data_IF_956669286381
#
_entry.id   IF_956669286381
#
_cell.length_a   1.000
_cell.length_b   1.000
_cell.length_c   1.000
_cell.angle_alpha   90.00
_cell.angle_beta   90.00
_cell.angle_gamma   90.00
#
_symmetry.space_group_name_H-M   'P 1'
#
loop_
_entity.id
_entity.type
_entity.pdbx_description
1 polymer ?
#
# COMPACT_ATOMS: atom_id res chain seq x y z
N UNK A 1 53.90 10.86 -0.05
CA UNK A 1 54.40 10.18 1.24
C UNK A 1 54.20 10.33 2.57
N UNK A 2 52.75 10.14 3.07
CA UNK A 2 52.67 9.55 4.55
C UNK A 2 51.42 8.54 4.76
N UNK A 3 52.11 7.58 5.32
CA UNK A 3 50.63 6.14 4.91
C UNK A 3 50.67 5.58 6.89
N UNK A 4 49.37 6.22 7.12
CA UNK A 4 49.06 5.81 8.57
C UNK A 4 47.71 4.99 8.37
N UNK A 5 46.96 4.33 9.57
CA UNK A 5 47.02 2.72 9.22
C UNK A 5 45.28 2.70 9.64
N UNK A 6 44.58 1.01 8.73
CA UNK A 6 43.67 0.71 9.27
C UNK A 6 43.50 0.28 10.84
N UNK A 7 42.57 0.97 11.32
CA UNK A 7 42.53 0.10 12.59
C UNK A 7 40.96 -1.17 12.46
N UNK A 8 41.00 -2.23 12.67
CA UNK A 8 40.07 -3.30 12.36
C UNK A 8 40.13 -4.14 14.15
N UNK A 9 38.95 -3.31 14.48
CA UNK A 9 38.61 -3.79 15.91
C UNK A 9 37.37 -5.19 15.81
N UNK A 10 38.14 -6.64 15.80
CA UNK A 10 37.31 -7.20 16.13
C UNK A 10 37.05 -7.46 17.76
N UNK A 11 35.62 -7.93 17.78
CA UNK A 11 35.59 -8.77 18.92
C UNK A 11 34.41 -10.06 18.98
N UNK A 12 34.51 -10.83 19.15
CA UNK A 12 33.60 -12.08 19.15
C UNK A 12 32.85 -12.60 20.15
N UNK A 13 32.12 -13.59 20.29
CA UNK A 13 30.68 -13.75 20.68
C UNK A 13 31.17 -14.50 22.31
N UNK A 14 30.11 -14.27 22.73
CA UNK A 14 29.62 -14.87 23.62
C UNK A 14 28.32 -15.90 24.09
N UNK A 15 28.22 -17.53 23.80
CA UNK A 15 27.32 -17.76 23.66
C UNK A 15 27.57 -18.42 25.41
N UNK A 16 26.23 -18.64 25.65
CA UNK A 16 25.95 -19.58 26.83
C UNK A 16 24.35 -19.61 26.75
N UNK A 17 23.58 -20.85 26.71
CA UNK A 17 24.04 -22.45 26.60
C UNK A 17 23.52 -23.18 27.91
N UNK A 18 22.34 -23.19 27.95
CA UNK A 18 21.76 -24.89 28.79
C UNK A 18 20.66 -25.41 28.29
N UNK A 19 20.36 -26.34 28.07
CA UNK A 19 19.23 -26.78 27.29
C UNK A 19 18.42 -27.96 28.34
N UNK A 20 17.44 -28.13 28.46
CA UNK A 20 16.18 -28.78 29.11
C UNK A 20 15.71 -30.47 28.14
N UNK A 21 15.60 -31.62 28.36
CA UNK A 21 15.25 -32.82 28.35
C UNK A 21 14.38 -32.93 29.08
N UNK A 22 13.37 -33.73 29.29
CA UNK A 22 12.63 -34.84 28.23
C UNK A 22 10.89 -35.33 28.61
N UNK A 23 10.23 -35.26 27.76
CA UNK A 23 9.12 -36.38 28.23
C UNK A 23 8.45 -37.34 26.87
N UNK A 24 8.65 -38.33 26.92
CA UNK A 24 8.05 -39.02 25.87
C UNK A 24 6.68 -39.24 25.92
N UNK A 25 5.37 -39.90 25.08
CA UNK A 25 5.14 -41.15 24.88
C UNK A 25 4.77 -41.26 23.35
N UNK A 26 4.52 -42.44 22.62
CA UNK A 26 4.65 -42.52 21.28
C UNK A 26 3.35 -43.16 21.33
N UNK A 27 2.44 -43.39 19.79
CA UNK A 27 1.81 -45.00 18.97
C UNK A 27 1.87 -43.59 17.70
N UNK A 28 2.86 -45.14 16.89
CA UNK A 28 2.12 -45.34 15.71
C UNK A 28 1.02 -46.41 15.48
N UNK A 29 0.32 -46.94 14.49
CA UNK A 29 -0.11 -47.64 13.50
C UNK A 29 -0.82 -47.06 11.83
N UNK A 30 0.12 -47.84 11.17
CA UNK A 30 -0.55 -47.65 9.47
C UNK A 30 -0.24 -49.40 9.38
N UNK A 31 -1.21 -49.48 8.33
CA UNK A 31 -1.75 -49.66 7.27
C UNK A 31 -3.36 -49.68 7.11
N UNK A 32 -4.39 -49.91 6.23
CA UNK A 32 -3.98 -49.74 4.60
C UNK A 32 -5.22 -48.99 3.93
N UNK A 33 -4.68 -49.12 2.45
CA UNK A 33 -5.35 -48.35 1.08
C UNK A 33 -6.80 -49.12 1.17
N UNK A 34 -7.66 -47.74 0.88
CA UNK A 34 -8.12 -47.60 -0.40
C UNK A 34 -9.12 -46.27 -0.10
N UNK A 35 -9.47 -45.13 -1.13
CA UNK A 35 -10.27 -44.54 -0.92
C UNK A 35 -11.34 -43.81 -0.63
N UNK A 36 -11.86 -43.04 0.81
CA UNK A 36 -13.37 -43.26 0.16
C UNK A 36 -13.26 -41.95 -0.78
N UNK A 37 -14.22 -42.04 -2.14
CA UNK A 37 -14.65 -41.08 -3.24
C UNK A 37 -15.37 -39.69 -2.73
N UNK A 38 -14.55 -38.85 -3.15
CA UNK A 38 -15.14 -37.30 -3.24
C UNK A 38 -16.60 -37.07 -2.96
N UNK A 39 -17.18 -36.43 -1.92
CA UNK A 39 -18.65 -35.75 -2.25
C UNK A 39 -18.06 -34.40 -3.50
N UNK A 40 -18.69 -34.74 -4.39
CA UNK A 40 -19.31 -33.70 -5.39
C UNK A 40 -19.46 -32.31 -4.70
N UNK A 41 -18.54 -31.55 -3.97
CA UNK A 41 -19.20 -30.26 -3.47
C UNK A 41 -18.51 -29.27 -4.99
N UNK A 42 -19.60 -29.22 -5.15
CA UNK A 42 -20.08 -28.24 -6.08
C UNK A 42 -19.26 -26.67 -6.50
N UNK A 43 -18.71 -26.53 -7.47
CA UNK A 43 -17.90 -25.93 -8.24
C UNK A 43 -18.54 -24.32 -7.73
N UNK A 44 -17.85 -23.74 -6.73
CA UNK A 44 -18.68 -22.47 -6.17
C UNK A 44 -17.87 -21.74 -7.68
N UNK A 45 -19.23 -21.09 -8.49
CA UNK A 45 -19.07 -20.18 -9.41
C UNK A 45 -17.90 -18.65 -8.97
N UNK A 46 -17.37 -18.53 -9.86
CA UNK A 46 -17.18 -16.97 -10.05
C UNK A 46 -18.07 -16.08 -9.21
N UNK A 47 -18.12 -15.84 -7.95
CA UNK A 47 -18.78 -14.64 -7.49
C UNK A 47 -18.51 -13.52 -8.55
N UNK A 48 -19.38 -13.34 -9.31
CA UNK A 48 -18.75 -12.02 -10.46
C UNK A 48 -18.30 -10.71 -9.25
N UNK A 49 -16.97 -10.48 -9.74
CA UNK A 49 -16.62 -9.16 -9.30
C UNK A 49 -17.15 -8.22 -10.02
N UNK A 50 -18.65 -7.87 -9.97
CA UNK A 50 -19.63 -7.13 -9.71
C UNK A 50 -20.54 -6.86 -8.61
N UNK A 51 -20.01 -6.27 -7.44
CA UNK A 51 -20.31 -5.66 -6.28
C UNK A 51 -19.40 -5.09 -5.92
N UNK A 52 -18.96 -3.63 -6.27
CA UNK A 52 -19.19 -2.46 -6.07
C UNK A 52 -18.80 -1.60 -7.04
N UNK A 53 -19.64 -1.11 -7.40
CA UNK A 53 -19.88 0.31 -8.44
C UNK A 53 -20.16 1.39 -7.91
N UNK A 54 -19.20 1.20 -6.41
CA UNK A 54 -19.84 2.11 -5.29
C UNK A 54 -19.86 3.28 -5.92
N UNK A 55 -20.48 4.35 -6.33
CA UNK A 55 -20.06 5.66 -7.31
C UNK A 55 -18.73 6.11 -6.79
N UNK A 56 -17.54 5.97 -7.44
CA UNK A 56 -16.16 6.85 -6.88
C UNK A 56 -16.54 7.86 -6.72
N UNK A 57 -16.26 8.19 -5.81
CA UNK A 57 -16.31 9.88 -5.54
C UNK A 57 -15.83 10.71 -6.59
N UNK A 58 -16.33 12.09 -7.16
CA UNK A 58 -16.22 12.74 -8.29
C UNK A 58 -15.03 13.27 -8.04
N UNK A 59 -13.68 12.49 -8.06
CA UNK A 59 -12.52 12.63 -8.26
C UNK A 59 -11.49 13.07 -9.98
N UNK A 60 -12.31 12.64 -10.63
CA UNK A 60 -11.79 12.34 -12.16
C UNK A 60 -11.37 13.11 -12.35
N UNK A 61 -10.59 13.99 -13.07
CA UNK A 61 -9.92 14.92 -13.41
C UNK A 61 -9.00 15.91 -12.99
N UNK A 62 -8.66 16.71 -13.19
CA UNK A 62 -7.53 17.38 -12.25
C UNK A 62 -7.91 18.50 -11.63
N UNK A 63 -6.69 18.02 -10.06
CA UNK A 63 -6.76 19.02 -9.22
C UNK A 63 -5.49 19.30 -9.28
N UNK A 64 -5.71 21.19 -8.18
CA UNK A 64 -4.31 21.91 -8.97
C UNK A 64 -3.46 21.89 -7.57
N UNK A 65 -2.37 21.74 -7.68
CA UNK A 65 -1.09 22.00 -6.55
C UNK A 65 -0.47 22.98 -6.42
N UNK A 66 0.31 23.11 -5.56
CA UNK A 66 1.03 24.54 -5.07
C UNK A 66 1.87 24.65 -7.08
N UNK A 67 2.49 25.85 -7.00
CA UNK A 67 4.36 25.77 -8.07
C UNK A 67 3.38 25.03 -9.39
N UNK A 68 2.65 24.89 -9.75
CA UNK A 68 1.89 24.21 -10.76
C UNK A 68 1.91 22.83 -10.97
N UNK A 69 2.20 22.16 -9.75
CA UNK A 69 2.01 20.43 -9.62
C UNK A 69 0.11 20.38 -9.83
N UNK A 70 0.10 19.29 -9.85
CA UNK A 70 -1.39 19.14 -10.28
C UNK A 70 -1.41 17.11 -9.86
N UNK A 71 -2.71 16.69 -9.43
CA UNK A 71 -3.17 15.44 -9.29
C UNK A 71 -4.52 15.31 -10.58
N UNK A 72 -3.97 14.51 -10.87
CA UNK A 72 -5.58 13.97 -11.97
C UNK A 72 -5.60 12.70 -12.29
N UNK A 73 -6.67 11.97 -11.63
CA UNK A 73 -7.69 10.80 -11.45
C UNK A 73 -8.32 10.53 -12.34
N UNK A 74 -7.95 9.11 -13.39
CA UNK A 74 -8.41 8.99 -14.68
C UNK A 74 -9.33 7.80 -14.16
N UNK A 75 -10.60 7.84 -14.05
CA UNK A 75 -10.82 5.73 -14.13
C UNK A 75 -10.76 4.56 -15.27
N UNK A 76 -9.96 3.64 -14.86
CA UNK A 76 -9.79 2.51 -15.57
C UNK A 76 -10.75 1.08 -15.30
N UNK A 77 -11.00 0.46 -16.15
CA UNK A 77 -11.52 -0.66 -16.46
C UNK A 77 -11.41 -1.84 -14.68
N UNK A 78 -11.38 -1.46 -14.05
CA UNK A 78 -11.37 -2.32 -12.25
C UNK A 78 -11.25 -1.47 -11.68
N UNK A 79 -10.75 0.03 -12.06
CA UNK A 79 -9.51 0.50 -10.93
C UNK A 79 -9.09 1.97 -11.44
N UNK A 80 -7.77 2.91 -10.78
CA UNK A 80 -8.04 4.53 -11.32
C UNK A 80 -6.53 4.36 -11.73
N UNK A 81 -6.35 5.33 -12.58
CA UNK A 81 -4.54 5.69 -12.71
C UNK A 81 -5.36 7.35 -11.95
N UNK A 82 -3.50 7.04 -11.56
CA UNK A 82 -3.50 8.57 -10.59
C UNK A 82 -2.36 9.03 -11.25
N UNK A 83 -2.31 10.17 -12.01
CA UNK A 83 -1.11 11.30 -12.53
C UNK A 83 -0.92 12.53 -11.65
N UNK A 84 0.35 12.36 -11.23
CA UNK A 84 0.55 13.05 -9.95
C UNK A 84 2.26 13.94 -11.03
N UNK A 85 1.51 15.70 -10.79
CA UNK A 85 3.17 16.34 -11.52
C UNK A 85 3.66 16.81 -10.17
N UNK A 86 4.61 16.80 -9.72
CA UNK A 86 5.42 17.30 -8.99
C UNK A 86 6.53 18.34 -9.18
N UNK A 87 7.33 19.22 -8.66
CA UNK A 87 8.92 19.52 -9.04
C UNK A 87 9.51 18.89 -10.37
N UNK A 88 9.37 17.72 -10.12
CA UNK A 88 10.66 16.78 -11.01
C UNK A 88 10.23 16.11 -12.02
N UNK A 89 8.85 16.06 -12.13
CA UNK A 89 7.88 15.65 -13.64
C UNK A 89 6.74 15.11 -12.87
N UNK A 90 5.93 14.61 -13.90
CA UNK A 90 4.74 13.75 -14.22
C UNK A 90 5.15 12.59 -13.86
N UNK A 91 4.14 11.80 -12.60
CA UNK A 91 4.20 10.14 -12.71
C UNK A 91 2.84 9.55 -12.60
N UNK A 92 3.00 8.32 -13.04
CA UNK A 92 1.69 7.74 -12.70
C UNK A 92 1.15 6.53 -12.29
N UNK A 93 0.41 6.14 -11.65
CA UNK A 93 0.26 5.41 -10.49
C UNK A 93 -1.00 4.42 -10.94
N UNK A 94 -0.93 3.06 -11.09
CA UNK A 94 -2.12 2.30 -10.30
C UNK A 94 -2.85 2.40 -9.11
N UNK A 95 -4.24 2.61 -9.06
CA UNK A 95 -4.71 2.97 -7.68
C UNK A 95 -6.26 2.51 -7.62
N UNK A 96 -6.22 1.88 -6.25
CA UNK A 96 -7.86 1.05 -6.10
C UNK A 96 -8.40 1.83 -5.09
N UNK A 97 -10.06 1.55 -5.05
CA UNK A 97 -10.76 2.09 -4.39
C UNK A 97 -11.06 1.82 -2.86
N UNK A 98 -10.12 1.73 -1.89
CA UNK A 98 -10.70 1.25 -0.69
C UNK A 98 -10.78 1.86 0.60
N UNK A 99 -11.14 1.47 2.08
CA UNK A 99 -11.31 2.14 2.52
C UNK A 99 -10.49 3.48 3.33
N UNK A 100 -11.12 3.96 2.65
CA UNK A 100 -10.82 5.65 3.05
C UNK A 100 -10.53 6.72 1.87
N UNK A 101 -10.45 6.35 0.75
CA UNK A 101 -9.88 6.55 -0.56
C UNK A 101 -9.48 5.69 -1.54
N UNK A 102 -8.65 6.50 -2.53
CA UNK A 102 -7.62 5.66 -3.50
C UNK A 102 -6.56 5.22 -2.84
N UNK A 103 -6.12 3.97 -3.04
CA UNK A 103 -4.89 2.99 -2.45
C UNK A 103 -3.83 3.48 -4.03
N UNK A 104 -2.89 3.57 -3.41
CA UNK A 104 -1.41 3.38 -4.79
C UNK A 104 -0.46 3.41 -3.71
N UNK A 105 0.34 2.83 -4.47
CA UNK A 105 2.14 2.66 -4.33
C UNK A 105 2.97 3.24 -5.33
N UNK A 106 3.64 4.54 -4.29
CA UNK A 106 4.31 5.42 -4.60
C UNK A 106 5.89 5.47 -4.12
N UNK A 107 7.33 4.80 -4.76
CA UNK A 107 8.46 4.67 -4.16
C UNK A 107 8.65 3.57 -3.16
N UNK A 108 7.91 2.26 -3.37
CA UNK A 108 7.76 1.60 -2.10
C UNK A 108 6.89 1.29 -0.85
N UNK A 109 6.23 3.08 -0.95
CA UNK A 109 5.08 3.36 0.15
C UNK A 109 3.68 3.47 -0.08
N UNK A 110 2.63 2.88 0.37
CA UNK A 110 1.40 3.13 0.31
C UNK A 110 1.09 4.14 0.86
N UNK A 111 0.24 4.99 -0.01
CA UNK A 111 -0.60 6.12 0.18
C UNK A 111 -2.04 5.85 -0.54
N UNK A 112 -2.90 6.72 0.51
CA UNK A 112 -4.86 6.87 0.72
C UNK A 112 -4.54 8.38 0.07
N UNK A 113 -5.27 8.35 -0.87
CA UNK A 113 -5.94 9.97 -1.31
C UNK A 113 -7.37 9.66 -1.07
N UNK A 114 -7.14 11.19 0.25
CA UNK A 114 -8.27 11.56 0.65
C UNK A 114 -9.12 12.46 0.65
N UNK A 115 -10.19 12.77 0.67
CA UNK A 115 -10.64 13.86 0.32
C UNK A 115 -10.61 14.65 1.73
N UNK A 116 -10.65 15.90 1.68
CA UNK A 116 -10.37 16.68 3.05
C UNK A 116 -10.47 18.54 2.59
N UNK A 117 -10.11 19.13 3.70
CA UNK A 117 -9.94 21.18 3.03
C UNK A 117 -8.83 21.12 3.00
N UNK A 118 -8.29 22.19 2.69
CA UNK A 118 -7.05 22.88 2.39
C UNK A 118 -6.32 23.15 3.69
N UNK A 119 -6.81 23.48 4.48
CA UNK A 119 -6.48 22.92 6.03
C UNK A 119 -5.72 21.87 6.48
N UNK A 120 -6.54 20.75 6.07
CA UNK A 120 -6.24 19.32 6.10
C UNK A 120 -4.98 19.02 5.25
N UNK A 121 -4.45 19.46 3.94
CA UNK A 121 -3.29 19.63 3.50
C UNK A 121 -2.00 19.80 3.88
N UNK A 122 -1.90 20.79 5.32
CA UNK A 122 -1.21 21.64 6.10
C UNK A 122 0.05 22.41 5.07
N UNK A 123 -0.73 23.20 4.07
CA UNK A 123 0.03 24.23 3.29
C UNK A 123 -0.61 25.44 2.96
N UNK A 124 0.17 26.23 3.37
CA UNK A 124 -0.83 27.68 4.21
C UNK A 124 -0.94 28.37 2.48
N UNK A 125 -0.50 28.09 1.27
CA UNK A 125 -1.76 28.53 -0.15
C UNK A 125 -2.66 27.89 -0.43
N UNK A 126 -3.26 26.73 0.15
CA UNK A 126 -4.22 26.29 0.20
C UNK A 126 -5.38 26.37 1.78
N UNK A 127 -4.81 27.01 2.08
CA UNK A 127 -5.18 26.73 3.65
C UNK A 127 -6.63 27.30 3.60
N UNK A 128 -7.55 28.03 2.30
CA UNK A 128 -8.98 28.67 2.65
C UNK A 128 -9.60 27.80 1.61
N UNK A 129 -9.22 26.66 0.98
CA UNK A 129 -9.58 26.22 0.10
C UNK A 129 -10.85 25.18 0.54
N UNK A 130 -11.37 24.45 0.52
CA UNK A 130 -12.33 23.11 1.25
C UNK A 130 -13.15 22.42 0.56
N UNK A 131 -12.60 22.35 -1.29
CA UNK A 131 -12.57 20.91 -1.72
C UNK A 131 -11.32 20.49 -2.13
N UNK A 132 -10.61 19.72 -1.20
CA UNK A 132 -9.10 19.33 -1.51
C UNK A 132 -8.90 17.52 -1.36
N UNK A 133 -8.26 17.08 -2.43
CA UNK A 133 -7.75 15.52 -1.97
C UNK A 133 -6.07 15.96 -1.79
N UNK A 134 -6.04 14.68 -0.78
CA UNK A 134 -4.82 14.68 0.10
C UNK A 134 -4.16 13.46 -0.04
N UNK A 135 -2.89 13.34 -0.32
CA UNK A 135 -1.75 12.40 -0.48
C UNK A 135 -1.37 11.64 0.50
N UNK A 136 -0.88 13.14 1.68
CA UNK A 136 -0.06 13.18 2.91
C UNK A 136 -0.12 14.57 3.21
N UNK A 137 0.21 15.01 4.70
CA UNK A 137 0.61 16.50 5.18
C UNK A 137 1.54 16.94 4.06
N UNK A 138 1.24 18.29 3.73
CA UNK A 138 2.41 18.62 2.56
C UNK A 138 2.44 18.69 1.18
N UNK A 139 1.28 17.16 0.84
CA UNK A 139 0.80 17.29 -0.29
C UNK A 139 -0.33 16.76 -0.74
N UNK A 140 -1.34 17.79 -1.38
CA UNK A 140 -2.53 17.96 -1.60
C UNK A 140 -3.17 19.06 -2.72
N UNK A 141 -4.10 19.09 -3.47
CA UNK A 141 -4.75 19.35 -4.52
C UNK A 141 -6.17 19.55 -4.87
N UNK A 142 -6.28 20.77 -5.21
CA UNK A 142 -7.75 21.59 -4.62
C UNK A 142 -8.46 21.88 -5.83
N UNK A 143 -9.61 21.92 -5.91
CA UNK A 143 -10.87 22.51 -6.86
C UNK A 143 -11.27 23.57 -6.62
N UNK A 144 -12.18 24.92 -6.98
CA UNK A 144 -12.60 26.08 -6.43
C UNK A 144 -11.28 27.01 -5.93
#
# INVERSE_FOLDING_TARGET
MTLLPLIRAHMAPVIVGLSVAISACSRAPEPPQNPPELPPVSAEAPVSASAAASSVPDWTGKWTGPEGTWLEVKPLNGGFEVAIQNLDGVRTFPAAFQQGGLAFTRDGAEHIIRAGSGADTGMKWLADKTNCLIVMTGEGYCRG
#
